data_IF_391801587230
#
_entry.id   IF_391801587230
#
_cell.length_a   1.000
_cell.length_b   1.000
_cell.length_c   1.000
_cell.angle_alpha   90.00
_cell.angle_beta   90.00
_cell.angle_gamma   90.00
#
_symmetry.space_group_name_H-M   'P 1'
#
loop_
_entity.id
_entity.type
_entity.pdbx_description
1 polymer ?
#
# COMPACT_ATOMS: atom_id res chain seq x y z
N UNK A 1 -36.44 -10.71 -7.11
CA UNK A 1 -35.17 -10.02 -6.76
C UNK A 1 -34.74 -11.06 -5.78
N UNK A 2 -33.58 -11.37 -6.23
CA UNK A 2 -32.66 -12.23 -5.25
C UNK A 2 -31.77 -10.93 -4.43
N UNK A 3 -32.06 -10.84 -2.99
CA UNK A 3 -30.88 -10.14 -2.61
C UNK A 3 -29.60 -11.09 -1.91
N UNK A 4 -28.11 -11.08 -3.32
CA UNK A 4 -27.17 -11.53 -3.10
C UNK A 4 -26.77 -11.88 -1.20
N UNK A 5 -26.32 -13.01 -0.91
CA UNK A 5 -26.04 -12.93 0.31
C UNK A 5 -24.73 -12.31 1.23
N UNK A 6 -25.15 -11.69 2.35
CA UNK A 6 -24.00 -10.67 2.75
C UNK A 6 -22.71 -11.06 2.99
N UNK A 7 -22.78 -12.90 2.60
CA UNK A 7 -21.65 -13.59 2.63
C UNK A 7 -19.91 -13.08 1.55
N UNK A 8 -20.95 -12.76 0.55
CA UNK A 8 -20.16 -12.35 -1.32
C UNK A 8 -19.47 -11.05 -0.91
N UNK A 9 -20.51 -10.15 0.02
CA UNK A 9 -19.83 -8.95 -0.22
C UNK A 9 -18.85 -8.65 1.14
N UNK A 10 -18.38 -9.97 2.38
CA UNK A 10 -17.40 -9.69 3.20
C UNK A 10 -16.40 -10.66 2.38
N UNK A 11 -16.41 -11.53 1.56
CA UNK A 11 -15.46 -12.17 0.97
C UNK A 11 -14.92 -11.59 -0.74
N UNK A 12 -15.68 -10.33 -1.34
CA UNK A 12 -15.00 -9.48 -1.89
C UNK A 12 -14.20 -8.17 -1.01
N UNK A 13 -14.71 -7.74 -0.11
CA UNK A 13 -14.07 -6.70 0.49
C UNK A 13 -12.90 -7.80 1.00
N UNK A 14 -12.54 -8.49 1.82
CA UNK A 14 -11.42 -9.39 2.10
C UNK A 14 -10.81 -9.53 0.83
N UNK A 15 -11.03 -10.15 -0.15
CA UNK A 15 -10.18 -9.82 -1.50
C UNK A 15 -10.08 -8.89 -2.35
N UNK A 16 -10.55 -7.92 -2.14
CA UNK A 16 -10.17 -6.16 -2.53
C UNK A 16 -8.83 -5.93 -1.82
N UNK A 17 -9.13 -5.78 -0.03
CA UNK A 17 -7.93 -5.71 0.48
C UNK A 17 -7.25 -6.57 0.06
N UNK A 18 -6.92 -7.77 -0.20
CA UNK A 18 -5.71 -8.22 -0.39
C UNK A 18 -5.35 -7.75 -1.93
N UNK A 19 -5.93 -7.46 -2.10
CA UNK A 19 -5.59 -6.88 -4.18
C UNK A 19 -5.08 -5.34 -3.66
N UNK A 20 -5.13 -4.65 -2.93
CA UNK A 20 -5.10 -3.45 -2.65
C UNK A 20 -3.44 -3.24 -1.92
N UNK A 21 -3.39 -4.53 -1.14
CA UNK A 21 -2.54 -4.55 0.27
C UNK A 21 -1.22 -5.18 -0.97
N UNK A 22 -1.52 -5.90 -2.05
CA UNK A 22 -0.41 -6.16 -3.13
C UNK A 22 0.13 -5.46 -4.41
N UNK A 23 -0.89 -4.10 -4.78
CA UNK A 23 -0.83 -3.21 -5.83
C UNK A 23 0.59 -2.34 -4.81
N UNK A 24 0.13 -1.97 -3.59
CA UNK A 24 1.18 -1.03 -2.59
C UNK A 24 2.08 -1.46 -2.07
N UNK A 25 2.11 -2.70 -1.84
CA UNK A 25 3.69 -3.33 -1.88
C UNK A 25 4.12 -3.69 -3.30
N UNK A 26 4.05 -3.62 -4.09
CA UNK A 26 4.62 -2.95 -5.31
C UNK A 26 5.01 -1.65 -5.84
N UNK A 27 3.91 -1.06 -5.63
CA UNK A 27 4.32 0.41 -5.46
C UNK A 27 5.27 1.14 -4.48
N UNK A 28 5.35 -0.21 -3.01
CA UNK A 28 6.48 0.67 -2.32
C UNK A 28 8.20 0.02 -3.26
N UNK A 29 7.86 -1.40 -3.56
CA UNK A 29 9.57 -2.17 -4.08
C UNK A 29 9.66 -1.14 -5.20
N UNK A 30 9.11 -0.47 -5.97
CA UNK A 30 9.33 0.51 -7.31
C UNK A 30 9.75 1.66 -7.47
N UNK A 31 9.11 2.23 -5.66
CA UNK A 31 9.92 3.71 -5.16
C UNK A 31 11.42 3.29 -4.92
N UNK A 32 11.73 2.19 -3.71
CA UNK A 32 13.28 1.59 -3.47
C UNK A 32 13.81 1.95 -5.08
N UNK A 33 13.61 1.28 -5.69
CA UNK A 33 14.38 0.79 -6.88
C UNK A 33 14.79 2.60 -7.58
N UNK A 34 13.59 2.71 -8.10
CA UNK A 34 13.30 4.70 -8.23
C UNK A 34 14.70 4.83 -7.30
N UNK A 35 14.69 5.71 -6.15
CA UNK A 35 15.44 5.86 -5.73
C UNK A 35 16.88 5.34 -6.22
N UNK A 36 17.46 4.22 -5.78
CA UNK A 36 18.23 3.68 -5.88
C UNK A 36 18.90 4.72 -7.70
N UNK A 37 18.52 3.72 -8.83
CA UNK A 37 18.50 4.63 -9.73
C UNK A 37 18.96 5.94 -10.47
N UNK A 38 18.31 6.69 -9.34
CA UNK A 38 18.37 8.15 -9.37
C UNK A 38 19.40 8.69 -8.55
N UNK A 39 19.61 7.80 -7.44
CA UNK A 39 20.59 8.36 -6.59
C UNK A 39 21.94 8.15 -7.38
N UNK A 40 22.04 7.20 -7.83
CA UNK A 40 23.25 6.36 -8.67
C UNK A 40 23.49 7.64 -9.93
N UNK A 41 22.26 7.89 -10.66
CA UNK A 41 22.07 8.92 -12.17
C UNK A 41 22.51 10.57 -11.09
N UNK A 42 22.60 10.36 -10.58
CA UNK A 42 23.03 11.80 -9.56
C UNK A 42 22.16 12.88 -9.91
N UNK A 43 20.84 12.59 -10.30
CA UNK A 43 19.74 13.11 -10.98
C UNK A 43 18.83 13.59 -9.63
N UNK A 44 19.48 13.03 -8.61
CA UNK A 44 18.21 13.77 -7.08
C UNK A 44 19.30 14.77 -6.38
N UNK A 45 19.33 15.99 -5.76
CA UNK A 45 19.52 16.34 -4.59
C UNK A 45 19.42 15.92 -2.92
N UNK A 46 20.19 15.74 -2.43
CA UNK A 46 19.93 15.67 -0.82
C UNK A 46 18.91 16.12 -0.61
N UNK A 47 18.10 16.80 -0.77
CA UNK A 47 16.79 17.64 0.12
C UNK A 47 15.75 16.77 -0.67
N UNK A 48 15.94 16.21 -1.68
CA UNK A 48 14.80 15.70 -2.32
C UNK A 48 14.79 14.55 -2.09
N UNK A 49 16.17 13.08 -2.11
CA UNK A 49 15.95 11.82 -1.52
C UNK A 49 15.28 12.01 0.13
N UNK A 50 15.86 13.12 1.11
CA UNK A 50 15.33 13.48 2.29
C UNK A 50 13.45 13.75 2.06
N UNK A 51 12.97 14.40 1.07
CA UNK A 51 11.54 14.42 1.16
C UNK A 51 10.72 13.55 0.76
N UNK A 52 11.45 12.56 -0.08
CA UNK A 52 10.84 11.27 -0.95
C UNK A 52 10.97 10.00 0.70
N UNK A 53 12.34 10.06 0.69
CA UNK A 53 12.15 9.59 2.54
C UNK A 53 10.89 9.53 3.51
N UNK A 54 10.86 11.13 3.37
CA UNK A 54 9.32 11.02 4.50
C UNK A 54 8.36 10.64 3.90
N UNK A 55 7.86 10.66 2.49
CA UNK A 55 6.77 10.69 1.99
C UNK A 55 6.39 9.27 1.86
N UNK A 56 7.86 8.58 1.54
CA UNK A 56 7.45 6.60 2.09
C UNK A 56 7.32 6.49 3.53
N UNK A 57 7.98 7.09 4.45
CA UNK A 57 7.73 6.63 6.10
C UNK A 57 6.17 6.97 6.02
N UNK A 58 5.40 7.99 5.73
CA UNK A 58 4.18 8.08 5.65
C UNK A 58 3.31 7.54 4.92
N UNK A 59 3.92 6.70 3.74
CA UNK A 59 2.79 5.67 2.90
C UNK A 59 3.07 4.42 3.53
N UNK A 60 3.96 3.97 4.41
CA UNK A 60 4.21 2.65 5.17
C UNK A 60 3.21 2.97 6.76
N UNK A 61 3.18 3.98 6.97
CA UNK A 61 1.83 4.43 8.32
C UNK A 61 0.85 4.32 7.67
N UNK A 62 0.40 5.00 6.71
CA UNK A 62 -1.18 4.45 6.26
C UNK A 62 -1.39 3.23 5.49
N UNK A 63 -0.27 2.53 5.43
CA UNK A 63 -0.06 0.97 4.94
C UNK A 63 -0.67 0.03 6.10
N UNK A 64 -0.02 0.53 7.09
CA UNK A 64 -0.02 -0.49 8.44
C UNK A 64 -1.48 -0.39 8.46
N UNK A 65 -1.96 1.05 8.72
CA UNK A 65 -3.43 1.25 9.29
C UNK A 65 -4.77 0.77 8.31
N UNK A 66 -4.57 0.73 6.71
CA UNK A 66 -5.16 -0.20 5.98
C UNK A 66 -5.20 -1.53 6.09
N UNK A 67 -3.98 -2.09 6.57
CA UNK A 67 -3.71 -3.50 6.45
C UNK A 67 -4.89 -4.52 8.21
N UNK A 68 -4.74 -3.36 9.23
CA UNK A 68 -5.39 -3.26 10.42
C UNK A 68 -6.89 -3.45 9.92
N UNK A 69 -7.20 -2.49 9.06
CA UNK A 69 -8.46 -2.32 8.91
C UNK A 69 -8.99 -3.45 8.03
N UNK A 70 -8.70 -3.90 7.02
CA UNK A 70 -9.13 -5.18 6.35
C UNK A 70 -8.51 -6.75 7.28
N UNK A 71 -7.29 -6.84 7.98
CA UNK A 71 -7.40 -7.97 8.95
C UNK A 71 -8.53 -7.88 9.92
N UNK A 72 -8.80 -6.94 10.35
CA UNK A 72 -9.74 -6.79 11.75
C UNK A 72 -11.57 -7.20 11.21
N UNK A 73 -11.47 -6.87 10.12
CA UNK A 73 -12.86 -7.05 8.88
C UNK A 73 -12.77 -8.93 9.16
N UNK A 74 -12.49 -9.28 9.36
CA UNK A 74 -12.58 -11.03 9.90
C UNK A 74 -12.99 -12.12 10.92
N UNK A 75 -13.19 -11.02 12.34
CA UNK A 75 -13.39 -11.62 13.32
C UNK A 75 -15.31 -10.77 13.54
N UNK A 76 -15.98 -10.95 12.86
CA UNK A 76 -17.36 -10.95 13.05
C UNK A 76 -18.08 -11.92 12.69
#
# INVERSE_FOLDING_TARGET
MTVPPRRFALDAGRGLGGLVLAVLDIVRELIERQVLRRMEAGTLTPDEVERLGRALIELDRQFRELRTLFDDGGSV
#
